data_IF_360276858934
#
_entry.id   IF_360276858934
#
_cell.length_a   1.000
_cell.length_b   1.000
_cell.length_c   1.000
_cell.angle_alpha   90.00
_cell.angle_beta   90.00
_cell.angle_gamma   90.00
#
_symmetry.space_group_name_H-M   'P 1'
#
loop_
_entity.id
_entity.type
_entity.pdbx_description
1 polymer ?
#
# COMPACT_ATOMS: atom_id res chain seq x y z
N UNK A 1 -4.02 -14.77 0.54
CA UNK A 1 -4.20 -13.09 0.93
C UNK A 1 -5.64 -12.77 0.68
N UNK A 2 -5.90 -11.64 1.19
CA UNK A 2 -6.98 -10.95 0.49
C UNK A 2 -8.27 -11.16 1.59
N UNK A 3 -8.56 -11.70 2.66
CA UNK A 3 -9.66 -11.83 3.86
C UNK A 3 -10.07 -11.21 4.53
N UNK A 4 -8.83 -10.28 5.53
CA UNK A 4 -9.02 -10.31 6.75
C UNK A 4 -8.48 -8.31 6.41
N UNK A 5 -9.18 -7.56 7.27
CA UNK A 5 -8.73 -6.08 7.24
C UNK A 5 -7.25 -5.78 7.70
N UNK A 6 -6.55 -6.62 8.24
CA UNK A 6 -5.41 -6.90 8.70
C UNK A 6 -4.95 -8.48 8.37
N UNK A 7 -3.59 -8.52 7.82
CA UNK A 7 -2.66 -9.81 7.09
C UNK A 7 -1.60 -9.32 7.20
N UNK A 8 -0.60 -10.50 6.71
CA UNK A 8 0.72 -10.48 6.32
C UNK A 8 0.98 -9.47 5.31
N UNK A 9 0.05 -8.84 4.40
CA UNK A 9 0.37 -8.09 3.80
C UNK A 9 0.17 -6.51 4.00
N UNK A 10 -1.15 -6.47 5.06
CA UNK A 10 -0.85 -5.43 5.54
C UNK A 10 0.42 -3.93 5.98
N UNK A 11 1.26 -5.04 6.28
CA UNK A 11 2.66 -4.51 6.46
C UNK A 11 3.48 -4.29 4.58
N UNK A 12 3.36 -5.07 3.69
CA UNK A 12 3.58 -4.47 2.36
C UNK A 12 2.98 -3.26 1.94
N UNK A 13 1.67 -2.85 2.43
CA UNK A 13 0.99 -1.77 1.97
C UNK A 13 1.45 -0.69 2.91
N UNK A 14 1.96 -1.08 4.12
CA UNK A 14 2.28 0.12 4.87
C UNK A 14 3.85 0.50 4.34
N UNK A 15 4.74 -0.10 3.77
CA UNK A 15 5.83 -0.05 3.59
C UNK A 15 5.82 0.65 2.45
N UNK A 16 4.45 0.54 1.01
CA UNK A 16 4.93 1.17 0.30
C UNK A 16 4.29 2.36 -0.15
N UNK A 17 3.15 2.76 1.65
CA UNK A 17 3.30 3.78 1.49
C UNK A 17 4.14 4.86 2.33
N UNK A 18 5.35 4.78 2.85
CA UNK A 18 6.50 4.80 2.93
C UNK A 18 7.26 5.04 2.01
N UNK A 19 7.40 3.97 1.05
CA UNK A 19 8.09 4.46 -0.40
C UNK A 19 7.65 5.41 -1.27
N UNK A 20 6.36 5.74 -1.16
CA UNK A 20 5.71 6.65 -2.19
C UNK A 20 5.96 7.92 -1.29
N UNK A 21 5.95 8.48 -0.10
CA UNK A 21 6.32 9.27 0.32
C UNK A 21 7.76 9.71 -0.19
N UNK A 22 8.45 9.19 0.32
CA UNK A 22 10.39 9.15 0.01
C UNK A 22 10.39 9.49 -1.56
N UNK A 23 9.63 8.88 -2.64
CA UNK A 23 9.64 8.96 -3.81
C UNK A 23 9.25 10.74 -4.37
N UNK A 24 8.76 11.02 -3.34
CA UNK A 24 8.08 12.79 -3.34
C UNK A 24 6.55 12.51 -3.91
N UNK A 25 5.76 11.38 -4.33
CA UNK A 25 4.91 11.38 -4.74
C UNK A 25 3.20 11.82 -3.84
N UNK A 26 2.56 12.55 -4.03
CA UNK A 26 1.88 13.99 -3.30
C UNK A 26 0.80 12.51 -2.78
N UNK A 27 0.19 12.79 -1.53
CA UNK A 27 -0.44 12.14 -0.58
C UNK A 27 -1.61 11.28 -1.91
N UNK A 28 -2.66 12.63 -2.17
CA UNK A 28 -3.92 12.72 -2.99
C UNK A 28 -3.30 11.73 -4.14
N UNK A 29 -2.38 11.98 -4.34
CA UNK A 29 -1.81 10.96 -5.68
C UNK A 29 -1.47 9.50 -5.54
N UNK A 30 -0.95 9.32 -4.73
CA UNK A 30 -0.42 8.23 -4.15
C UNK A 30 -1.92 7.47 -3.37
N UNK A 31 -2.82 7.67 -2.48
CA UNK A 31 -4.13 7.31 -2.11
C UNK A 31 -4.86 7.00 -3.78
N UNK A 32 -5.15 7.72 -4.85
CA UNK A 32 -5.80 7.36 -5.59
C UNK A 32 -4.76 5.77 -6.62
N UNK A 33 -3.53 5.89 -6.87
CA UNK A 33 -2.92 5.04 -7.18
C UNK A 33 -3.06 3.88 -7.09
N UNK A 34 -3.01 4.16 -5.62
CA UNK A 34 -2.98 2.46 -4.53
C UNK A 34 -4.53 2.19 -4.51
N UNK A 35 -5.33 3.11 -4.55
CA UNK A 35 -7.00 2.32 -4.66
C UNK A 35 -7.03 2.03 -6.15
N UNK A 36 -6.82 2.28 -7.30
CA UNK A 36 -6.72 1.94 -8.55
C UNK A 36 -5.76 0.94 -8.53
N UNK A 37 -4.67 0.58 -7.90
CA UNK A 37 -4.06 -0.54 -8.11
C UNK A 37 -4.76 -1.37 -7.63
N UNK A 38 -5.60 -1.77 -6.08
CA UNK A 38 -6.69 -2.46 -6.04
C UNK A 38 -7.64 -2.67 -6.57
N UNK A 39 -7.96 -1.74 -7.30
CA UNK A 39 -9.30 -2.50 -7.89
C UNK A 39 -9.03 -3.10 -9.33
N UNK A 40 -7.42 -2.91 -10.10
CA UNK A 40 -7.23 -3.85 -11.12
C UNK A 40 -6.32 -5.45 -10.70
N UNK A 41 -6.13 -5.24 -9.81
CA UNK A 41 -5.18 -6.22 -8.77
C UNK A 41 -6.36 -7.41 -9.03
N UNK A 42 -7.35 -7.27 -8.35
CA UNK A 42 -8.68 -8.00 -8.40
C UNK A 42 -9.73 -8.27 -9.54
N UNK A 43 -9.44 -7.68 -10.67
CA UNK A 43 -9.50 -8.71 -11.59
C UNK A 43 -9.25 -9.75 -12.03
N UNK A 44 -10.21 -10.47 -12.59
CA UNK A 44 -9.60 -11.63 -13.21
C UNK A 44 -8.94 -12.14 -14.40
N UNK A 45 -7.99 -11.22 -14.84
CA UNK A 45 -7.07 -10.94 -15.94
C UNK A 45 -5.91 -10.44 -14.96
N UNK A 46 -5.68 -9.47 -14.26
CA UNK A 46 -4.70 -9.15 -13.61
C UNK A 46 -4.07 -10.56 -12.42
N UNK A 47 -5.21 -10.88 -11.83
CA UNK A 47 -5.23 -12.47 -11.11
C UNK A 47 -4.23 -13.20 -11.67
N UNK A 48 -4.69 -13.73 -12.99
CA UNK A 48 -4.50 -14.24 -13.97
C UNK A 48 -2.83 -14.37 -14.15
N UNK A 49 -2.75 -12.90 -14.55
CA UNK A 49 -1.03 -12.52 -14.69
C UNK A 49 -0.54 -13.09 -13.30
N UNK A 50 -0.98 -12.58 -12.29
CA UNK A 50 -0.07 -12.30 -11.04
C UNK A 50 0.86 -14.14 -10.91
N UNK A 51 -0.47 -14.85 -10.83
CA UNK A 51 -0.52 -15.92 -11.12
C UNK A 51 0.44 -16.85 -11.46
N UNK A 52 0.80 -16.16 -13.38
CA UNK A 52 1.77 -16.69 -13.49
C UNK A 52 2.85 -16.31 -13.59
N UNK A 53 3.31 -15.05 -12.90
CA UNK A 53 4.94 -14.34 -12.62
C UNK A 53 5.51 -15.47 -11.81
N UNK A 54 5.00 -16.66 -11.05
CA UNK A 54 5.20 -16.97 -10.01
C UNK A 54 6.36 -16.70 -8.84
N UNK A 55 6.10 -15.47 -8.69
CA UNK A 55 7.32 -14.49 -7.95
C UNK A 55 6.25 -13.48 -6.68
N UNK A 56 5.09 -13.70 -6.87
CA UNK A 56 4.33 -13.17 -5.35
C UNK A 56 3.77 -14.12 -4.76
N UNK A 57 4.28 -13.44 -3.80
CA UNK A 57 4.15 -14.45 -2.50
C UNK A 57 2.84 -15.23 -2.04
N UNK A 58 2.62 -16.58 -2.33
CA UNK A 58 1.04 -16.71 -1.78
C UNK A 58 0.27 -16.71 -3.18
N UNK A 59 0.38 -16.10 -4.25
CA UNK A 59 -0.57 -16.17 -5.49
C UNK A 59 -1.67 -15.33 -5.11
N UNK A 60 -2.65 -14.92 -6.24
CA UNK A 60 -3.94 -14.49 -6.41
C UNK A 60 -5.09 -15.16 -7.02
N UNK A 61 -5.32 -16.55 -5.87
CA UNK A 61 -6.36 -17.39 -6.85
C UNK A 61 -8.01 -16.88 -6.51
N UNK A 62 -7.93 -15.39 -5.86
CA UNK A 62 -9.23 -15.21 -5.75
C UNK A 62 -9.10 -13.54 -5.35
N UNK A 63 -10.05 -12.98 -5.73
CA UNK A 63 -10.05 -11.42 -5.77
C UNK A 63 -10.21 -10.85 -3.73
N UNK A 64 -9.57 -10.38 -3.50
CA UNK A 64 -9.84 -9.58 -2.15
C UNK A 64 -11.27 -9.36 -1.55
N UNK A 65 -11.37 -9.80 -0.36
CA UNK A 65 -12.71 -8.97 0.33
C UNK A 65 -12.62 -7.33 0.08
N UNK A 66 -14.00 -6.98 0.36
CA UNK A 66 -14.30 -5.31 0.70
C UNK A 66 -13.86 -5.29 1.73
N UNK A 67 -13.63 -6.25 2.99
CA UNK A 67 -12.77 -5.49 4.26
C UNK A 67 -11.21 -5.19 4.12
N UNK A 68 -10.91 -6.26 2.81
CA UNK A 68 -9.36 -6.65 3.02
C UNK A 68 -8.74 -5.52 1.95
N UNK A 69 -9.31 -4.75 0.89
CA UNK A 69 -8.76 -3.74 0.32
C UNK A 69 -9.17 -2.51 1.10
N UNK A 70 -10.31 -2.32 1.74
CA UNK A 70 -10.48 -0.91 2.81
C UNK A 70 -9.30 -0.94 4.29
N UNK A 71 -8.47 -2.40 4.54
CA UNK A 71 -7.17 -2.52 5.04
C UNK A 71 -5.91 -1.94 4.53
N UNK A 72 -6.23 -2.57 3.30
CA UNK A 72 -4.83 -2.32 2.45
C UNK A 72 -4.48 -1.00 1.90
N UNK A 73 -5.91 0.35 2.17
CA UNK A 73 -5.59 0.99 1.55
C UNK A 73 -5.75 2.16 2.83
N UNK A 74 -5.86 1.59 4.22
CA UNK A 74 -5.89 2.24 5.22
C UNK A 74 -4.18 2.51 5.17
N UNK A 75 -3.60 1.71 5.60
CA UNK A 75 -2.02 1.03 6.05
C UNK A 75 -0.94 1.17 4.95
N UNK A 76 -1.62 1.17 3.69
CA UNK A 76 -0.92 2.01 2.99
C UNK A 76 -0.83 3.52 3.05
N UNK A 77 -2.22 4.35 3.48
CA UNK A 77 -2.06 5.51 3.54
C UNK A 77 -1.52 6.02 5.07
N UNK A 78 -1.17 5.18 5.71
CA UNK A 78 -0.93 5.18 7.54
C UNK A 78 0.89 5.14 7.33
N UNK A 79 1.08 4.55 6.07
CA UNK A 79 2.20 4.25 5.79
C UNK A 79 3.49 5.69 5.66
N UNK A 80 2.30 6.41 4.23
CA UNK A 80 2.73 7.37 3.82
C UNK A 80 2.53 8.69 4.83
N UNK A 81 1.55 8.72 6.04
CA UNK A 81 1.08 9.66 6.69
C UNK A 81 2.23 9.65 8.18
N UNK A 82 2.63 8.55 8.45
CA UNK A 82 3.89 8.63 9.51
C UNK A 82 5.25 8.58 9.25
N UNK A 83 5.18 8.36 7.28
CA UNK A 83 6.72 8.77 6.89
C UNK A 83 6.61 10.30 6.93
N UNK A 84 6.06 10.87 6.20
CA UNK A 84 5.74 12.20 6.48
C UNK A 84 5.54 13.03 7.98
N UNK A 85 5.24 12.45 8.92
CA UNK A 85 5.52 13.31 10.25
C UNK A 85 7.02 12.91 10.57
N UNK A 86 7.13 12.01 10.88
CA UNK A 86 9.15 11.49 10.62
C UNK A 86 9.80 12.60 10.35
N UNK A 87 9.40 12.66 8.99
CA UNK A 87 10.11 13.37 8.31
C UNK A 87 10.25 15.32 8.86
N UNK A 88 8.79 15.21 8.88
CA UNK A 88 8.58 16.72 9.26
C UNK A 88 9.36 17.13 10.73
N UNK A 89 9.05 16.36 11.85
CA UNK A 89 9.85 16.47 12.86
C UNK A 89 11.43 16.88 12.82
N UNK A 90 11.78 15.38 12.42
CA UNK A 90 13.28 15.76 12.09
C UNK A 90 13.82 17.07 11.31
N UNK A 91 13.00 17.46 10.27
CA UNK A 91 13.61 18.86 9.72
C UNK A 91 13.31 20.23 10.68
N UNK A 92 12.31 20.22 11.52
CA UNK A 92 11.93 20.89 12.85
C UNK A 92 12.83 20.95 13.86
N UNK A 93 13.72 19.31 14.07
CA UNK A 93 15.12 19.65 14.88
C UNK A 93 16.13 19.73 14.42
N UNK A 94 16.85 19.88 13.22
CA UNK A 94 17.62 19.99 12.39
C UNK A 94 17.34 21.69 11.88
N UNK A 95 16.16 22.06 12.00
CA UNK A 95 16.01 23.87 12.11
C UNK A 95 16.70 24.99 13.27
N UNK A 96 16.80 24.00 14.81
CA UNK A 96 17.00 24.27 16.08
C UNK A 96 18.73 24.06 16.61
N UNK A 97 19.79 23.35 15.32
CA UNK A 97 20.70 23.19 15.82
C UNK A 97 21.75 24.39 15.15
#
# INVERSE_FOLDING_TARGET
MGEYFTDNFSILHFAAGIIFYYFGISFSTSFVTHLLFEAIENQEFAMGIINKTGWWPGGKDKADTVINSLGDQFYFSLGWLIAKYLDYDNKGERGKI
#
